data_IF_651559922076
#
_entry.id   IF_651559922076
#
_cell.length_a   1.000
_cell.length_b   1.000
_cell.length_c   1.000
_cell.angle_alpha   90.00
_cell.angle_beta   90.00
_cell.angle_gamma   90.00
#
_symmetry.space_group_name_H-M   'P 1'
#
loop_
_entity.id
_entity.type
_entity.pdbx_description
1 polymer ?
#
# COMPACT_ATOMS: atom_id res chain seq x y z
N UNK A 1 4.20 16.98 2.91
CA UNK A 1 4.43 17.54 3.95
C UNK A 1 5.74 17.26 4.34
N UNK A 2 6.52 18.23 5.02
CA UNK A 2 7.99 18.53 5.25
C UNK A 2 7.92 18.85 6.76
N UNK A 3 9.02 19.43 7.28
CA UNK A 3 9.67 19.92 8.15
C UNK A 3 10.69 19.13 9.00
N UNK A 4 11.65 20.04 10.25
CA UNK A 4 12.56 19.29 10.57
C UNK A 4 11.96 17.54 11.67
N UNK A 5 12.86 16.79 11.86
CA UNK A 5 12.71 15.89 12.92
C UNK A 5 11.90 16.18 14.23
N UNK A 6 10.74 15.84 14.76
CA UNK A 6 10.13 16.02 15.64
C UNK A 6 9.41 17.22 15.59
N UNK A 7 9.22 17.31 14.84
CA UNK A 7 8.07 18.98 14.23
C UNK A 7 6.28 18.27 14.62
N UNK A 8 6.11 16.81 13.94
CA UNK A 8 4.58 16.77 14.09
C UNK A 8 4.46 15.58 12.68
N UNK A 9 5.36 16.03 11.66
CA UNK A 9 5.02 14.80 10.27
C UNK A 9 4.34 14.05 10.31
N UNK A 10 4.74 12.72 10.58
CA UNK A 10 4.40 11.42 11.04
C UNK A 10 3.29 11.46 11.89
N UNK A 11 2.89 11.94 13.09
CA UNK A 11 1.54 12.60 13.81
C UNK A 11 0.79 12.85 12.94
N UNK A 12 0.87 13.77 12.00
CA UNK A 12 -0.10 14.55 11.18
C UNK A 12 -0.54 13.56 10.31
N UNK A 13 0.40 12.24 9.44
CA UNK A 13 0.44 12.07 8.36
C UNK A 13 -0.62 10.14 9.18
N UNK A 14 -0.35 9.80 10.40
CA UNK A 14 -1.01 9.22 11.36
C UNK A 14 -2.67 9.50 11.48
N UNK A 15 -3.01 10.84 11.69
CA UNK A 15 -4.46 10.81 12.15
C UNK A 15 -4.84 10.49 10.80
N UNK A 16 -4.73 11.72 9.77
CA UNK A 16 -5.33 11.52 8.49
C UNK A 16 -5.26 10.07 7.94
N UNK A 17 -3.82 9.15 8.11
CA UNK A 17 -3.76 7.40 8.39
C UNK A 17 -5.54 6.92 8.42
N UNK A 18 -5.39 6.99 9.82
CA UNK A 18 -6.98 6.76 11.09
C UNK A 18 -8.30 7.42 10.76
N UNK A 19 -7.83 8.06 9.67
CA UNK A 19 -9.21 8.95 9.58
C UNK A 19 -10.01 8.15 8.62
N UNK A 20 -9.58 7.26 8.07
CA UNK A 20 -10.96 5.93 7.60
C UNK A 20 -11.65 5.61 8.33
N UNK A 21 -11.91 5.75 9.86
CA UNK A 21 -12.23 5.87 11.05
C UNK A 21 -13.36 6.67 11.65
N UNK A 22 -14.29 6.22 12.06
CA UNK A 22 -14.68 6.91 13.15
C UNK A 22 -14.50 7.40 14.49
N UNK A 23 -13.83 7.96 15.19
CA UNK A 23 -13.06 8.09 17.00
C UNK A 23 -14.32 8.51 17.59
N UNK A 24 -13.96 7.73 19.06
CA UNK A 24 -15.17 8.54 19.61
C UNK A 24 -14.55 9.75 20.22
N UNK A 25 -16.02 10.35 20.83
CA UNK A 25 -15.88 11.64 21.21
C UNK A 25 -14.64 12.24 22.25
N UNK A 26 -14.08 12.81 21.99
CA UNK A 26 -13.07 13.60 22.80
C UNK A 26 -11.55 13.06 22.71
N UNK A 27 -11.46 12.26 21.75
CA UNK A 27 -10.11 11.54 21.16
C UNK A 27 -8.90 12.83 20.46
N UNK A 28 -9.53 13.66 20.49
CA UNK A 28 -8.85 15.13 19.87
C UNK A 28 -8.57 14.85 17.75
N UNK A 29 -9.13 13.14 17.43
CA UNK A 29 -8.97 13.10 15.94
C UNK A 29 -10.44 12.68 15.58
N UNK A 30 -11.49 13.29 16.53
CA UNK A 30 -13.54 12.75 15.35
C UNK A 30 -13.50 13.62 14.61
N UNK A 31 -12.37 14.43 14.54
CA UNK A 31 -12.71 15.45 12.61
C UNK A 31 -12.20 15.47 12.12
N UNK A 32 -11.02 14.67 12.53
CA UNK A 32 -9.63 14.42 11.39
C UNK A 32 -10.39 13.26 10.28
N UNK A 33 -11.31 13.07 9.30
CA UNK A 33 -11.76 12.71 8.02
C UNK A 33 -10.68 12.02 6.91
N UNK A 34 -10.30 11.47 6.48
CA UNK A 34 -9.85 10.57 5.43
C UNK A 34 -11.23 10.09 4.07
N UNK A 35 -10.80 10.03 2.75
CA UNK A 35 -11.31 9.13 2.01
C UNK A 35 -11.41 7.99 2.52
N UNK A 36 -12.79 7.07 2.56
CA UNK A 36 -12.72 5.63 2.61
C UNK A 36 -11.67 4.42 2.25
N UNK A 37 -11.02 5.26 0.66
CA UNK A 37 -10.49 4.26 0.44
C UNK A 37 -8.71 4.90 0.13
N UNK A 38 -8.87 5.17 1.10
CA UNK A 38 -7.38 5.66 1.70
C UNK A 38 -6.17 4.43 2.07
N UNK A 39 -4.93 4.65 1.86
CA UNK A 39 -4.74 3.14 2.31
C UNK A 39 -3.04 3.68 2.37
N UNK A 40 -3.01 3.48 3.34
CA UNK A 40 -1.22 3.23 3.96
C UNK A 40 -0.35 2.68 3.34
N UNK A 41 0.60 3.48 2.35
CA UNK A 41 1.86 2.37 1.32
C UNK A 41 3.32 2.28 2.62
N UNK A 42 3.52 1.34 2.41
CA UNK A 42 5.14 0.96 2.92
C UNK A 42 6.05 -0.06 2.16
N UNK A 43 7.14 0.23 2.24
CA UNK A 43 7.77 -0.86 1.93
C UNK A 43 7.78 -2.27 3.15
N UNK A 44 8.22 -3.64 2.60
CA UNK A 44 7.49 -4.77 3.05
C UNK A 44 8.54 -6.20 3.02
N UNK A 45 10.16 -5.61 3.28
CA UNK A 45 11.32 -6.47 2.86
C UNK A 45 10.26 -7.83 3.17
N UNK A 46 11.12 -8.51 2.34
CA UNK A 46 10.70 -10.50 2.93
C UNK A 46 9.07 -11.01 2.74
N UNK A 47 8.38 -9.99 2.24
CA UNK A 47 7.16 -10.38 2.16
C UNK A 47 6.60 -10.96 1.01
N UNK A 48 5.56 -12.20 0.70
CA UNK A 48 5.23 -12.71 -0.08
C UNK A 48 4.66 -12.18 -1.31
N UNK A 49 4.22 -12.02 -2.86
CA UNK A 49 3.66 -11.58 -4.14
C UNK A 49 3.49 -12.56 -4.92
N UNK A 50 2.74 -12.50 -5.09
CA UNK A 50 1.54 -13.61 -6.00
C UNK A 50 1.22 -12.73 -7.55
N UNK A 51 1.90 -13.02 -8.55
CA UNK A 51 1.09 -12.63 -9.55
C UNK A 51 0.79 -11.01 -10.19
N UNK A 52 1.51 -10.23 -9.39
CA UNK A 52 1.21 -8.41 -9.70
C UNK A 52 1.81 -8.32 -10.64
N UNK A 53 1.25 -7.18 -11.03
CA UNK A 53 1.92 -6.45 -12.37
C UNK A 53 2.14 -5.12 -11.53
N UNK A 54 3.80 -5.00 -11.52
CA UNK A 54 4.36 -4.19 -11.29
C UNK A 54 5.30 -3.21 -12.13
N UNK A 55 4.67 -3.93 -13.02
CA UNK A 55 5.72 -3.11 -14.90
C UNK A 55 5.82 -2.15 -14.74
N UNK A 56 4.62 -0.83 -14.29
CA UNK A 56 5.02 0.09 -14.24
C UNK A 56 6.08 0.75 -13.52
N UNK A 57 6.70 0.11 -12.27
CA UNK A 57 7.74 0.82 -11.46
C UNK A 57 8.95 0.24 -11.43
N UNK A 58 8.97 -1.29 -12.25
CA UNK A 58 9.61 -2.18 -12.27
C UNK A 58 9.70 -2.94 -13.20
N UNK A 59 11.07 -2.70 -14.36
CA UNK A 59 10.83 -3.21 -15.44
C UNK A 59 11.82 -4.80 -15.37
N UNK A 60 12.93 -4.64 -16.16
CA UNK A 60 13.93 -5.95 -16.59
C UNK A 60 14.68 -6.20 -15.43
N UNK A 61 13.94 -7.21 -14.28
CA UNK A 61 15.10 -7.92 -13.58
C UNK A 61 16.16 -8.86 -13.52
N UNK A 62 17.60 -8.82 -12.92
CA UNK A 62 18.50 -9.34 -13.42
C UNK A 62 17.81 -10.98 -13.58
N UNK A 63 16.99 -11.11 -13.02
CA UNK A 63 17.06 -13.22 -13.00
C UNK A 63 16.32 -13.17 -14.20
N UNK A 64 15.92 -12.39 -14.94
CA UNK A 64 14.80 -12.48 -15.86
C UNK A 64 13.10 -12.47 -15.56
N UNK A 65 12.88 -12.41 -14.39
CA UNK A 65 11.29 -12.47 -14.05
C UNK A 65 10.57 -11.49 -14.67
N UNK A 66 9.26 -12.15 -14.89
CA UNK A 66 8.15 -11.12 -15.99
C UNK A 66 7.78 -10.00 -14.73
N UNK A 67 8.07 -8.99 -14.96
CA UNK A 67 7.22 -8.13 -13.74
C UNK A 67 5.80 -7.91 -14.39
N UNK A 68 5.48 -8.01 -15.13
CA UNK A 68 4.01 -7.81 -15.71
C UNK A 68 2.96 -9.21 -14.66
N UNK A 69 3.71 -10.31 -14.32
CA UNK A 69 3.18 -11.76 -13.70
C UNK A 69 3.97 -11.59 -12.57
N UNK A 70 4.87 -11.00 -11.77
CA UNK A 70 5.92 -10.97 -10.46
C UNK A 70 5.26 -11.78 -9.85
N UNK A 71 6.07 -13.08 -9.29
CA UNK A 71 5.48 -13.48 -7.80
C UNK A 71 6.98 -13.83 -7.63
N UNK A 72 6.72 -13.71 -5.96
CA UNK A 72 8.54 -14.15 -5.42
C UNK A 72 7.75 -14.98 -3.64
N UNK A 73 8.90 -15.21 -2.88
CA UNK A 73 8.69 -15.89 -1.33
C UNK A 73 9.54 -15.21 -0.53
N UNK A 74 10.09 -13.81 -1.37
CA UNK A 74 10.96 -12.92 -0.63
C UNK A 74 10.90 -11.71 -1.60
N UNK A 75 10.35 -10.73 -1.61
CA UNK A 75 10.28 -9.58 -2.47
C UNK A 75 11.65 -8.39 -1.14
N UNK A 76 12.31 -7.90 -2.34
CA UNK A 76 12.57 -6.66 -1.60
C UNK A 76 11.90 -5.56 -1.35
N UNK A 77 12.64 -4.59 -0.43
CA UNK A 77 11.96 -3.18 -0.36
C UNK A 77 11.51 -2.47 -1.22
N UNK A 78 11.90 -2.42 -2.54
CA UNK A 78 11.26 -1.50 -3.50
C UNK A 78 10.54 -2.29 -4.03
N UNK A 79 10.83 -3.79 -4.31
CA UNK A 79 9.25 -4.94 -5.51
C UNK A 79 8.20 -4.48 -4.40
N UNK A 80 8.61 -4.88 -3.25
CA UNK A 80 7.12 -5.03 -2.14
C UNK A 80 6.37 -3.90 -2.21
N UNK A 81 7.00 -3.01 -1.88
CA UNK A 81 6.64 -1.67 -1.59
C UNK A 81 5.43 -1.52 -3.52
N UNK A 82 6.27 -1.72 -4.75
CA UNK A 82 5.86 -1.23 -5.93
C UNK A 82 4.31 -2.70 -5.98
N UNK A 83 4.38 -3.58 -5.58
CA UNK A 83 3.60 -4.28 -5.45
C UNK A 83 2.16 -4.26 -4.16
N UNK A 84 2.79 -3.18 -3.30
CA UNK A 84 1.54 -2.62 -2.31
C UNK A 84 0.66 -1.70 -2.92
N UNK A 85 1.44 -0.72 -3.89
CA UNK A 85 0.85 0.43 -4.61
C UNK A 85 -0.35 -0.03 -5.71
N UNK A 86 0.56 -1.07 -6.05
CA UNK A 86 -0.71 -1.82 -7.03
C UNK A 86 -1.69 -2.59 -6.96
N UNK A 87 -1.56 -3.28 -5.87
CA UNK A 87 -2.45 -4.35 -5.08
C UNK A 87 -3.64 -3.22 -4.70
N UNK A 88 -3.19 -2.57 -3.94
CA UNK A 88 -4.13 -0.90 -3.39
C UNK A 88 -4.83 -0.81 -4.84
N UNK A 89 -4.58 -0.17 -5.87
CA UNK A 89 -5.25 0.49 -6.83
C UNK A 89 -6.20 -0.74 -7.45
N UNK A 90 -5.38 -1.85 -7.42
CA UNK A 90 -6.59 -2.97 -7.69
C UNK A 90 -7.29 -3.13 -7.65
N UNK A 91 -7.77 -3.07 -5.95
CA UNK A 91 -8.86 -2.84 -5.05
C UNK A 91 -9.58 -1.82 -5.04
N UNK A 92 -9.05 -0.41 -6.13
CA UNK A 92 -9.89 0.37 -6.57
C UNK A 92 -9.42 1.98 -5.55
N UNK A 93 -8.29 1.75 -4.50
CA UNK A 93 -7.64 3.18 -4.02
C UNK A 93 -7.33 4.12 -4.88
N UNK A 94 -7.76 5.25 -4.61
CA UNK A 94 -7.55 6.18 -5.46
C UNK A 94 -6.95 7.63 -4.05
N UNK A 95 -6.59 6.96 -3.04
CA UNK A 95 -5.81 8.00 -2.48
C UNK A 95 -5.00 7.12 -1.76
N UNK A 96 -3.40 6.95 -1.58
CA UNK A 96 -2.47 7.15 -1.41
C UNK A 96 -2.03 7.70 -0.06
N UNK A 97 -1.11 7.04 0.77
CA UNK A 97 -0.19 7.73 1.89
C UNK A 97 0.61 7.10 2.41
N UNK A 98 2.02 7.83 1.92
CA UNK A 98 3.47 7.45 2.37
C UNK A 98 4.02 8.32 3.18
N UNK A 99 5.04 7.48 4.11
CA UNK A 99 6.04 7.98 4.59
C UNK A 99 7.53 7.44 4.49
N UNK A 100 8.50 8.58 3.73
CA UNK A 100 9.81 8.39 3.38
C UNK A 100 10.67 7.74 4.26
N UNK A 101 10.48 7.66 5.95
CA UNK A 101 10.98 6.78 6.54
C UNK A 101 10.67 5.59 6.50
N UNK A 102 9.83 4.94 6.23
CA UNK A 102 9.08 3.49 5.98
C UNK A 102 9.19 3.02 4.38
N UNK A 103 9.77 4.12 3.38
CA UNK A 103 9.67 3.86 2.11
C UNK A 103 11.00 2.86 2.11
N UNK A 104 10.99 2.48 0.70
CA UNK A 104 12.62 2.03 -0.27
C UNK A 104 13.05 3.35 -0.75
N UNK A 105 13.79 3.69 -0.61
CA UNK A 105 14.55 5.00 -0.76
C UNK A 105 14.75 4.77 -2.57
N UNK A 106 15.30 3.43 -3.03
CA UNK A 106 15.44 3.84 -4.32
C UNK A 106 14.14 3.38 -5.29
N UNK A 107 13.13 3.03 -4.79
CA UNK A 107 11.72 3.36 -5.15
C UNK A 107 11.37 4.89 -5.19
N UNK A 108 11.53 5.26 -4.48
CA UNK A 108 11.08 6.92 -4.08
C UNK A 108 11.86 7.79 -4.49
N UNK A 109 13.02 7.84 -5.40
CA UNK A 109 13.78 8.89 -5.79
C UNK A 109 15.62 7.97 -6.38
N UNK A 110 15.57 8.49 -7.50
CA UNK A 110 17.00 7.96 -7.98
C UNK A 110 17.60 9.81 -8.20
N UNK A 111 18.91 9.87 -7.67
CA UNK A 111 19.62 11.53 -7.22
C UNK A 111 20.33 10.92 -9.32
N UNK A 112 21.16 12.24 -9.44
CA UNK A 112 21.43 12.59 -10.50
C UNK A 112 23.17 11.88 -10.49
N UNK A 113 23.74 11.66 -9.98
CA UNK A 113 24.56 10.89 -9.42
C UNK A 113 24.56 9.20 -9.56
N UNK A 114 23.63 8.30 -9.04
CA UNK A 114 23.16 7.73 -9.20
C UNK A 114 22.76 7.09 -10.45
N UNK A 115 22.32 8.46 -11.29
CA UNK A 115 21.91 8.01 -12.71
C UNK A 115 23.28 8.21 -13.64
N UNK A 116 24.16 8.75 -13.46
CA UNK A 116 25.27 9.11 -13.71
C UNK A 116 26.09 7.70 -13.88
N UNK A 117 26.41 6.76 -12.81
CA UNK A 117 27.37 5.95 -11.92
C UNK A 117 26.68 4.58 -12.97
N UNK A 118 25.00 4.30 -12.81
CA UNK A 118 24.46 3.02 -13.45
C UNK A 118 23.00 3.72 -14.36
N UNK A 119 23.85 3.41 -15.75
CA UNK A 119 22.92 4.05 -16.79
C UNK A 119 20.97 3.13 -16.77
N UNK A 120 20.40 4.13 -17.28
CA UNK A 120 18.90 3.08 -16.93
C UNK A 120 18.92 1.88 -17.53
N UNK A 121 19.32 1.48 -18.29
CA UNK A 121 19.57 -0.25 -18.96
C UNK A 121 20.46 -0.87 -17.79
N UNK A 122 20.59 -0.50 -17.25
CA UNK A 122 21.18 -1.43 -15.46
C UNK A 122 20.27 -0.90 -14.55
N UNK A 123 19.62 -0.40 -14.52
CA UNK A 123 18.46 -0.10 -12.90
C UNK A 123 16.65 -0.19 -13.71
N UNK A 124 16.63 -1.25 -12.75
CA UNK A 124 14.97 -1.84 -13.89
C UNK A 124 14.09 -0.97 -13.36
N UNK A 125 14.51 -0.21 -11.87
CA UNK A 125 12.97 0.80 -11.25
C UNK A 125 13.08 1.91 -11.63
N UNK A 126 11.63 2.57 -12.04
CA UNK A 126 11.70 3.80 -12.55
C UNK A 126 10.97 4.39 -11.12
N UNK A 127 11.86 5.35 -10.85
CA UNK A 127 11.05 5.51 -9.26
C UNK A 127 10.06 6.13 -9.34
N UNK A 128 9.11 6.34 -8.07
CA UNK A 128 7.90 6.90 -7.71
C UNK A 128 7.41 8.81 -8.38
N UNK A 129 8.44 9.42 -7.99
CA UNK A 129 8.43 10.90 -8.69
C UNK A 129 8.36 10.62 -9.89
N UNK A 130 9.28 10.14 -11.03
CA UNK A 130 8.45 9.89 -12.76
C UNK A 130 7.01 9.59 -12.52
N UNK A 131 6.51 8.83 -11.68
CA UNK A 131 5.21 7.81 -11.85
C UNK A 131 3.80 8.77 -11.52
N UNK A 132 4.17 9.94 -10.58
CA UNK A 132 3.32 10.99 -10.37
C UNK A 132 2.15 11.60 -11.24
N UNK A 133 3.09 11.94 -12.81
CA UNK A 133 1.90 12.29 -13.60
C UNK A 133 0.67 10.97 -14.19
N UNK A 134 1.33 9.75 -13.78
CA UNK A 134 0.26 8.83 -14.98
C UNK A 134 -1.04 8.53 -13.70
N UNK A 135 -0.23 8.70 -12.20
CA UNK A 135 -0.57 7.90 -11.09
C UNK A 135 -2.17 9.14 -11.49
N UNK A 136 -1.50 10.97 -10.88
CA UNK A 136 -2.70 11.87 -11.28
C UNK A 136 -3.51 11.75 -12.21
N UNK A 137 -2.76 11.63 -13.52
CA UNK A 137 -4.45 11.35 -14.38
C UNK A 137 -4.71 9.80 -14.48
N UNK A 138 -4.47 8.79 -14.10
CA UNK A 138 -5.42 7.79 -13.11
C UNK A 138 -6.77 8.39 -11.98
N UNK A 139 -6.55 10.04 -11.49
CA UNK A 139 -7.19 10.70 -10.73
C UNK A 139 -6.34 9.93 -8.65
N UNK A 140 -5.58 9.41 -8.72
CA UNK A 140 -5.34 8.97 -7.22
C UNK A 140 -4.16 10.30 -6.77
N UNK A 141 -4.74 10.15 -5.97
CA UNK A 141 -4.09 11.46 -4.91
C UNK A 141 -2.69 10.49 -4.06
N UNK A 142 -1.77 11.52 -3.74
CA UNK A 142 -0.86 11.14 -2.52
C UNK A 142 -0.85 12.30 -1.73
N UNK A 143 -0.82 11.68 -0.16
CA UNK A 143 0.21 12.56 0.34
C UNK A 143 1.05 12.08 1.42
N UNK A 144 2.21 12.35 0.86
CA UNK A 144 3.56 12.03 1.24
C UNK A 144 4.41 12.78 2.35
N UNK A 145 4.79 12.12 3.62
CA UNK A 145 5.86 12.74 4.42
C UNK A 145 7.23 12.81 3.62
N UNK A 146 7.47 13.72 3.60
CA UNK A 146 9.22 13.98 3.20
C UNK A 146 9.93 14.91 3.86
N UNK A 147 11.25 14.33 4.78
CA UNK A 147 12.26 14.59 5.28
C UNK A 147 13.42 14.95 4.89
N UNK A 148 13.89 13.71 3.62
CA UNK A 148 15.28 14.24 2.71
C UNK A 148 15.13 14.55 1.98
N UNK A 149 14.07 13.79 1.15
CA UNK A 149 13.71 14.27 -0.67
C UNK A 149 12.82 15.74 -0.94
N UNK A 150 13.70 16.78 -1.33
CA UNK A 150 13.62 17.75 -1.82
C UNK A 150 13.07 18.14 -3.00
N UNK A 151 13.20 16.83 -4.10
CA UNK A 151 13.33 17.09 -5.56
C UNK A 151 11.39 16.86 -5.97
N UNK A 152 10.94 16.53 -5.19
CA UNK A 152 9.22 16.06 -4.78
C UNK A 152 8.37 17.85 -5.01
N UNK A 153 8.90 18.98 -4.35
CA UNK A 153 8.72 19.66 -4.45
C UNK A 153 8.43 20.55 -6.25
N UNK A 154 9.50 19.85 -7.30
CA UNK A 154 8.64 19.82 -8.60
C UNK A 154 6.82 19.90 -9.13
N UNK A 155 7.31 18.79 -8.36
CA UNK A 155 5.55 17.99 -8.80
C UNK A 155 4.54 18.05 -7.55
N UNK A 156 4.81 18.62 -6.63
CA UNK A 156 4.13 18.58 -5.69
C UNK A 156 2.62 19.67 -5.85
N UNK A 157 1.62 19.16 -5.47
CA UNK A 157 0.63 20.31 -6.39
C UNK A 157 0.09 21.41 -4.70
N UNK A 158 1.31 20.56 -3.54
CA UNK A 158 0.88 21.24 -1.94
C UNK A 158 2.15 20.96 -0.87
N UNK A 159 2.52 21.77 -0.76
CA UNK A 159 3.46 21.87 0.39
C UNK A 159 3.23 22.03 1.71
N UNK A 160 2.72 21.20 2.94
CA UNK A 160 2.44 21.65 4.24
C UNK A 160 4.00 21.57 5.05
N UNK A 161 4.48 22.74 5.49
CA UNK A 161 5.61 22.66 6.29
C UNK A 161 4.68 22.13 8.02
N UNK A 162 5.51 21.19 8.48
CA UNK A 162 5.00 21.45 10.21
C UNK A 162 6.78 21.56 10.60
N UNK A 163 6.19 22.60 11.79
CA UNK A 163 7.19 24.00 12.37
C UNK A 163 6.40 24.04 13.82
N UNK A 164 7.50 22.92 14.74
CA UNK A 164 6.66 23.06 16.58
C UNK A 164 5.67 22.39 16.14
N UNK A 165 4.88 21.60 15.35
CA UNK A 165 3.57 20.84 15.75
C UNK A 165 2.39 21.90 14.77
N UNK A 166 2.58 22.92 14.42
CA UNK A 166 2.21 23.73 14.00
C UNK A 166 2.12 23.52 11.71
N UNK A 167 1.19 23.60 11.20
CA UNK A 167 1.11 23.48 9.74
C UNK A 167 1.48 24.90 9.48
N UNK A 168 2.12 24.58 7.74
CA UNK A 168 2.62 26.14 7.39
C UNK A 168 2.33 25.40 6.14
N UNK A 169 1.45 26.63 5.09
CA UNK A 169 1.24 26.15 3.67
C UNK A 169 2.35 27.05 3.38
N UNK A 170 3.56 26.03 2.55
CA UNK A 170 4.56 26.81 1.98
C UNK A 170 4.80 26.46 0.82
N UNK A 171 3.78 26.50 -0.12
CA UNK A 171 3.70 25.85 -1.68
C UNK A 171 4.61 26.79 -1.94
N UNK A 172 4.85 28.31 -2.73
CA UNK A 172 4.82 28.85 -2.87
C UNK A 172 6.64 29.03 -2.98
N UNK A 173 6.92 28.67 -1.24
CA UNK A 173 8.29 28.69 -0.88
C UNK A 173 8.86 27.40 -1.81
N UNK A 174 8.20 27.10 -1.24
CA UNK A 174 8.72 25.71 -1.94
C UNK A 174 8.94 25.25 -4.27
N UNK A 175 7.99 26.04 -4.74
CA UNK A 175 8.29 26.39 -5.81
C UNK A 175 9.23 27.02 -6.63
N UNK A 176 9.32 28.64 -5.09
CA UNK A 176 10.73 29.17 -5.48
C UNK A 176 11.75 28.26 -5.51
N UNK A 177 12.39 27.37 -4.19
CA UNK A 177 13.25 26.58 -4.58
C UNK A 177 13.91 25.72 -5.30
N UNK A 178 12.52 25.10 -6.17
CA UNK A 178 12.68 24.27 -7.24
C UNK A 178 13.38 25.13 -8.41
N UNK A 179 12.71 25.97 -8.19
CA UNK A 179 12.98 26.86 -9.69
C UNK A 179 14.72 27.60 -9.43
N UNK A 180 15.42 27.45 -7.97
CA UNK A 180 16.29 28.38 -7.74
C UNK A 180 17.19 27.18 -7.94
N UNK A 181 17.19 25.65 -7.44
CA UNK A 181 17.97 24.49 -7.61
C UNK A 181 16.88 23.68 -8.64
N UNK A 182 17.32 24.04 -10.15
CA UNK A 182 17.09 23.11 -10.68
C UNK A 182 17.19 21.74 -10.48
N UNK A 183 16.41 20.69 -10.44
CA UNK A 183 17.12 18.99 -10.43
C UNK A 183 17.61 19.49 -11.77
N UNK A 184 18.77 18.49 -11.69
CA UNK A 184 19.72 17.87 -12.58
C UNK A 184 19.38 16.63 -13.04
N UNK A 185 18.24 16.05 -12.49
CA UNK A 185 18.11 14.36 -12.56
C UNK A 185 17.20 13.77 -13.70
N UNK A 186 17.97 13.04 -14.82
CA UNK A 186 17.25 12.81 -16.30
C UNK A 186 15.82 12.16 -15.18
N UNK A 187 14.47 12.79 -15.93
CA UNK A 187 13.38 12.82 -15.79
C UNK A 187 12.95 11.40 -16.65
N UNK A 188 12.26 10.34 -16.03
CA UNK A 188 11.69 9.17 -16.43
C UNK A 188 10.53 9.50 -17.48
N UNK A 189 10.18 9.31 -18.76
CA UNK A 189 8.85 9.16 -19.01
C UNK A 189 8.27 8.61 -18.42
N UNK A 190 6.64 9.73 -18.09
CA UNK A 190 5.92 8.59 -16.99
C UNK A 190 4.94 7.62 -17.79
N UNK A 191 5.15 6.42 -17.97
CA UNK A 191 4.77 5.02 -18.38
C UNK A 191 3.23 5.05 -17.73
N UNK A 192 2.41 3.96 -18.58
CA UNK A 192 0.89 3.87 -18.10
C UNK A 192 1.01 3.15 -16.80
N UNK A 193 -0.08 3.46 -16.07
CA UNK A 193 -0.15 2.44 -14.83
C UNK A 193 -1.16 1.53 -15.58
N UNK A 194 -0.33 0.35 -15.56
CA UNK A 194 -0.44 -1.31 -15.64
C UNK A 194 -0.96 -2.05 -14.29
N UNK A 195 -1.93 -1.93 -14.31
CA UNK A 195 -2.79 -2.73 -12.84
C UNK A 195 -3.76 -4.00 -13.59
N UNK A 196 -3.31 -5.54 -13.07
CA UNK A 196 -3.76 -6.73 -13.32
C UNK A 196 -4.78 -6.80 -12.67
N UNK A 197 -6.05 -7.14 -13.07
CA UNK A 197 -7.29 -7.66 -12.00
C UNK A 197 -6.89 -9.23 -12.46
N UNK A 198 -6.69 -9.58 -10.90
CA UNK A 198 -6.17 -10.86 -10.35
C UNK A 198 -7.54 -11.84 -10.34
N UNK A 199 -7.07 -12.94 -10.38
CA UNK A 199 -8.54 -14.12 -9.84
C UNK A 199 -7.90 -14.81 -9.18
N UNK A 200 -7.56 -15.28 -8.00
CA UNK A 200 -6.96 -16.41 -6.76
C UNK A 200 -7.12 -17.26 -7.01
N UNK A 201 -6.84 -18.79 -6.87
CA UNK A 201 -7.27 -19.82 -7.16
C UNK A 201 -7.66 -20.20 -6.04
N UNK A 202 -8.66 -20.77 -5.59
CA UNK A 202 -9.57 -20.92 -4.49
C UNK A 202 -8.91 -22.08 -3.50
N UNK A 203 -8.31 -23.41 -4.38
CA UNK A 203 -7.77 -24.23 -3.63
C UNK A 203 -6.45 -23.95 -3.01
N UNK A 204 -5.53 -22.76 -3.37
CA UNK A 204 -4.82 -22.14 -2.57
C UNK A 204 -4.64 -21.47 -1.41
N UNK A 205 -6.36 -21.30 -1.25
CA UNK A 205 -6.66 -20.59 -0.13
C UNK A 205 -7.46 -21.50 0.97
N UNK A 206 -6.82 -22.32 1.54
CA UNK A 206 -7.21 -23.05 2.49
C UNK A 206 -6.70 -23.40 3.59
N UNK A 207 -7.63 -22.93 5.13
CA UNK A 207 -7.17 -23.37 6.38
C UNK A 207 -7.52 -24.39 7.32
N UNK A 208 -7.43 -25.49 5.84
CA UNK A 208 -7.89 -26.71 6.90
C UNK A 208 -6.69 -27.32 7.44
N UNK A 209 -6.96 -27.94 8.68
CA UNK A 209 -6.03 -28.80 9.42
C UNK A 209 -6.54 -30.11 9.59
N UNK A 210 -6.05 -31.79 9.04
CA UNK A 210 -6.50 -32.41 9.29
C UNK A 210 -7.92 -32.72 9.65
N UNK A 211 -8.44 -31.83 8.80
CA UNK A 211 -10.00 -32.23 8.03
C UNK A 211 -10.78 -31.05 9.44
N UNK A 212 -10.20 -30.22 9.67
CA UNK A 212 -10.90 -28.94 9.99
C UNK A 212 -10.43 -27.65 9.92
N UNK A 213 -11.02 -26.57 9.96
CA UNK A 213 -10.57 -25.45 9.34
C UNK A 213 -10.43 -24.39 11.04
N UNK A 214 -9.04 -24.15 10.74
CA UNK A 214 -8.30 -23.50 11.91
C UNK A 214 -7.75 -22.41 11.36
N UNK A 215 -8.77 -21.08 11.92
CA UNK A 215 -8.42 -19.42 11.61
C UNK A 215 -8.18 -19.06 12.67
N UNK A 216 -7.30 -18.09 13.44
CA UNK A 216 -6.96 -17.69 14.45
C UNK A 216 -6.44 -16.14 14.24
N UNK A 217 -7.40 -15.37 14.71
CA UNK A 217 -6.15 -14.34 15.60
C UNK A 217 -5.13 -14.03 16.10
N UNK A 218 -3.97 -13.87 16.28
CA UNK A 218 -2.98 -13.11 17.07
C UNK A 218 -2.71 -11.82 17.72
N UNK A 219 -3.43 -11.40 17.85
CA UNK A 219 -3.12 -9.80 18.15
C UNK A 219 -3.59 -9.02 16.66
N UNK A 220 -3.03 -7.74 16.49
CA UNK A 220 -3.76 -6.97 15.27
C UNK A 220 -2.42 -7.28 14.34
N UNK A 221 -1.45 -7.85 14.04
CA UNK A 221 -0.61 -8.10 13.30
C UNK A 221 -0.21 -9.31 12.72
N UNK A 222 -1.07 -10.39 13.46
CA UNK A 222 -0.83 -11.85 13.11
C UNK A 222 -1.99 -12.54 12.74
N UNK A 223 -2.26 -13.66 11.70
CA UNK A 223 -3.35 -14.30 11.74
C UNK A 223 -2.98 -15.34 10.73
N UNK A 224 -3.05 -16.28 11.99
CA UNK A 224 -2.97 -17.86 11.89
C UNK A 224 -4.35 -17.96 10.52
N UNK A 225 -3.77 -18.93 9.63
CA UNK A 225 -5.09 -19.72 8.29
C UNK A 225 -4.03 -20.46 7.81
N UNK A 226 -5.01 -21.77 8.63
CA UNK A 226 -4.56 -23.32 8.39
C UNK A 226 -2.68 -23.59 8.99
N UNK A 227 -1.72 -24.17 8.25
CA UNK A 227 -0.55 -24.17 8.37
C UNK A 227 -0.18 -23.01 8.82
N UNK A 228 -0.41 -21.58 7.88
CA UNK A 228 0.18 -20.75 7.58
C UNK A 228 0.01 -19.50 8.73
N UNK A 229 0.66 -18.57 8.72
CA UNK A 229 0.73 -17.20 9.32
C UNK A 229 1.00 -16.09 8.64
N UNK A 230 -0.34 -15.04 8.36
CA UNK A 230 -0.27 -13.97 7.58
C UNK A 230 0.00 -13.07 8.10
N UNK A 231 1.73 -12.61 8.01
CA UNK A 231 1.82 -11.41 8.72
C UNK A 231 1.33 -10.02 8.04
N UNK A 232 0.57 -9.60 9.20
CA UNK A 232 -0.09 -7.89 8.77
C UNK A 232 0.16 -7.11 9.82
N UNK A 233 1.71 -6.94 10.42
CA UNK A 233 2.50 -6.38 11.16
C UNK A 233 2.82 -4.94 10.59
N UNK A 234 2.81 -5.04 9.06
CA UNK A 234 3.08 -3.81 8.25
C UNK A 234 1.70 -2.97 7.53
N UNK A 235 0.77 -4.10 7.45
CA UNK A 235 -0.59 -3.62 7.22
C UNK A 235 -1.25 -2.63 8.56
N UNK A 236 -0.94 -1.02 8.56
CA UNK A 236 -0.63 -0.14 9.76
C UNK A 236 -2.30 0.45 9.83
N UNK A 237 -3.37 0.27 9.35
CA UNK A 237 -4.44 0.52 9.27
C UNK A 237 -5.38 -0.84 9.48
N UNK A 238 -5.00 -1.92 10.42
CA UNK A 238 -5.62 -2.65 10.93
C UNK A 238 -5.53 -1.99 12.68
N UNK A 239 -6.68 -2.23 12.96
CA UNK A 239 -6.63 -0.86 14.79
C UNK A 239 -7.33 -2.26 15.69
N UNK A 240 -7.92 -3.01 15.16
CA UNK A 240 -8.38 -4.22 16.22
C UNK A 240 -8.44 -5.43 16.03
N UNK A 241 -8.54 -6.59 16.73
CA UNK A 241 -8.20 -7.83 16.69
C UNK A 241 -9.44 -8.54 16.33
N UNK A 242 -10.84 -8.41 15.97
CA UNK A 242 -11.62 -8.26 15.84
C UNK A 242 -11.70 -8.38 14.04
N UNK A 243 -10.62 -7.32 13.65
CA UNK A 243 -11.10 -6.81 12.22
C UNK A 243 -10.28 -8.27 11.53
N UNK A 244 -9.03 -8.74 12.12
CA UNK A 244 -8.21 -10.05 11.85
C UNK A 244 -8.92 -10.93 12.08
N UNK A 245 -9.48 -11.21 12.65
CA UNK A 245 -10.67 -12.27 12.85
C UNK A 245 -11.35 -12.64 11.91
N UNK A 246 -12.65 -11.51 11.68
CA UNK A 246 -12.93 -11.14 10.74
C UNK A 246 -12.39 -11.37 9.18
N UNK A 247 -11.54 -10.90 8.93
CA UNK A 247 -10.85 -11.53 8.01
C UNK A 247 -10.33 -12.63 7.32
N UNK A 248 -9.75 -13.37 8.59
CA UNK A 248 -9.81 -14.85 7.80
C UNK A 248 -10.96 -15.67 7.91
N UNK A 249 -12.15 -15.36 8.80
CA UNK A 249 -13.01 -16.15 8.68
C UNK A 249 -14.24 -15.89 7.10
N UNK A 250 -13.78 -14.42 6.83
CA UNK A 250 -14.29 -14.31 5.49
C UNK A 250 -13.70 -14.61 4.52
N UNK A 251 -12.16 -14.76 4.21
CA UNK A 251 -11.46 -15.30 3.70
C UNK A 251 -11.83 -16.52 2.91
N UNK A 252 -11.77 -17.17 4.16
CA UNK A 252 -12.17 -18.04 3.77
C UNK A 252 -13.38 -18.98 3.38
N UNK A 253 -14.62 -18.07 3.86
CA UNK A 253 -15.99 -18.27 3.14
C UNK A 253 -16.01 -18.06 1.93
N UNK A 254 -15.73 -16.90 1.19
CA UNK A 254 -15.53 -16.08 0.29
C UNK A 254 -14.61 -16.66 -0.96
N UNK A 255 -13.85 -17.82 -0.23
CA UNK A 255 -12.61 -18.40 -1.35
C UNK A 255 -13.20 -19.02 -2.86
N UNK A 256 -14.57 -19.77 -2.41
CA UNK A 256 -14.78 -20.07 -3.89
C UNK A 256 -15.39 -19.36 -4.85
N UNK A 257 -15.62 -18.10 -4.38
CA UNK A 257 -16.60 -16.95 -5.65
C UNK A 257 -15.01 -16.83 -6.22
N UNK A 258 -14.00 -16.69 -5.82
CA UNK A 258 -12.49 -16.56 -6.69
C UNK A 258 -12.62 -17.71 -7.99
N UNK A 259 -13.47 -18.59 -8.12
CA UNK A 259 -13.63 -19.37 -9.48
C UNK A 259 -14.30 -18.71 -10.56
N UNK A 260 -15.09 -17.79 -10.20
CA UNK A 260 -15.39 -16.77 -11.59
C UNK A 260 -15.26 -15.90 -11.71
N UNK A 261 -15.29 -14.41 -10.07
CA UNK A 261 -14.76 -13.52 -9.86
C UNK A 261 -13.40 -13.17 -9.83
N UNK A 262 -13.27 -12.04 -10.60
CA UNK A 262 -11.62 -11.47 -9.54
C UNK A 262 -11.64 -11.13 -8.12
N UNK A 263 -10.05 -10.78 -7.81
CA UNK A 263 -10.02 -10.50 -6.10
C UNK A 263 -11.04 -9.21 -6.37
N UNK A 264 -10.78 -8.24 -7.10
CA UNK A 264 -11.46 -6.96 -6.92
C UNK A 264 -13.12 -6.96 -6.92
N UNK A 265 -13.52 -7.63 -7.90
CA UNK A 265 -14.92 -7.74 -7.90
C UNK A 265 -15.55 -8.58 -6.97
N UNK A 266 -14.96 -9.61 -6.08
CA UNK A 266 -15.55 -10.25 -4.86
C UNK A 266 -15.33 -9.27 -3.43
N UNK A 267 -14.09 -8.54 -3.71
CA UNK A 267 -14.05 -7.28 -2.74
C UNK A 267 -15.17 -6.44 -2.80
N UNK A 268 -15.52 -5.47 -4.25
CA UNK A 268 -16.30 -4.83 -4.08
C UNK A 268 -17.64 -5.35 -3.64
N UNK A 269 -18.20 -6.37 -4.01
CA UNK A 269 -19.47 -7.36 -3.76
C UNK A 269 -19.62 -7.21 -2.08
N UNK A 270 -19.08 -7.44 -1.08
CA UNK A 270 -18.92 -7.39 0.16
C UNK A 270 -18.73 -6.55 0.86
N UNK A 271 -18.18 -5.45 -0.06
CA UNK A 271 -18.14 -4.06 0.82
C UNK A 271 -18.91 -4.00 1.80
N UNK A 272 -18.56 -3.77 3.05
CA UNK A 272 -19.59 -3.21 4.27
C UNK A 272 -20.72 -4.31 4.34
N UNK A 273 -20.01 -5.62 3.62
CA UNK A 273 -21.00 -6.36 4.23
C UNK A 273 -20.41 -7.31 4.83
N UNK A 274 -19.02 -7.87 4.98
CA UNK A 274 -18.02 -8.21 5.68
C UNK A 274 -18.87 -9.53 7.10
N UNK A 275 -19.53 -8.75 7.20
CA UNK A 275 -19.86 -9.25 8.83
C UNK A 275 -21.17 -10.01 8.55
N UNK A 276 -21.61 -9.65 7.55
CA UNK A 276 -23.12 -10.76 6.94
C UNK A 276 -23.32 -12.04 7.01
N UNK A 277 -22.11 -12.10 6.49
CA UNK A 277 -21.68 -13.11 5.75
C UNK A 277 -21.05 -14.18 7.18
N UNK A 278 -20.79 -13.53 8.58
CA UNK A 278 -20.12 -14.60 9.44
C UNK A 278 -21.21 -14.97 10.66
N UNK A 279 -20.88 -15.64 11.73
CA UNK A 279 -22.07 -15.99 12.58
C UNK A 279 -21.87 -14.97 13.03
N UNK A 280 -23.27 -14.70 13.79
CA UNK A 280 -23.55 -13.33 14.63
C UNK A 280 -22.53 -13.65 16.28
N UNK A 281 -21.14 -13.17 16.05
CA UNK A 281 -20.68 -13.23 17.50
C UNK A 281 -20.27 -11.89 17.54
N UNK A 282 -19.45 -11.52 19.05
CA UNK A 282 -19.05 -10.25 19.44
C UNK A 282 -17.60 -9.91 19.59
N UNK A 283 -16.73 -11.03 18.76
CA UNK A 283 -15.82 -11.28 18.76
C UNK A 283 -14.97 -10.90 17.25
N UNK A 284 -16.19 -10.26 16.76
CA UNK A 284 -15.52 -9.46 14.92
C UNK A 284 -16.05 -7.98 15.12
N UNK A 285 -15.04 -7.59 14.03
CA UNK A 285 -15.41 -6.17 14.12
C UNK A 285 -15.27 -6.11 12.67
N UNK A 286 -15.84 -5.20 11.48
CA UNK A 286 -15.89 -4.82 10.06
C UNK A 286 -14.32 -4.50 9.46
N UNK A 287 -13.79 -5.42 9.18
CA UNK A 287 -12.58 -5.29 8.28
C UNK A 287 -13.25 -4.28 6.93
N UNK A 288 -11.94 -3.52 5.92
CA UNK A 288 -12.69 -2.75 4.97
C UNK A 288 -11.84 -3.78 3.55
N UNK A 289 -12.32 -4.07 2.80
CA UNK A 289 -12.09 -4.77 1.57
C UNK A 289 -10.51 -4.65 1.75
N UNK A 290 -9.71 -3.35 1.93
CA UNK A 290 -8.62 -2.99 1.43
C UNK A 290 -7.55 -4.33 2.52
N UNK A 291 -7.84 -4.20 3.87
CA UNK A 291 -7.12 -5.24 5.08
C UNK A 291 -7.66 -6.40 4.48
N UNK A 292 -8.88 -7.02 4.11
CA UNK A 292 -9.35 -8.27 3.36
C UNK A 292 -8.51 -8.56 1.93
N UNK A 293 -8.41 -7.95 1.09
CA UNK A 293 -6.89 -7.96 -0.29
C UNK A 293 -5.89 -8.20 0.45
N UNK A 294 -5.58 -7.51 1.34
CA UNK A 294 -4.18 -7.76 2.07
C UNK A 294 -3.57 -8.78 2.30
N UNK A 295 -4.54 -9.58 3.14
CA UNK A 295 -4.29 -10.79 3.73
C UNK A 295 -4.22 -11.76 3.02
N UNK A 296 -4.96 -11.54 1.73
CA UNK A 296 -5.12 -12.76 0.74
C UNK A 296 -3.73 -12.64 0.26
N UNK A 297 -3.32 -11.60 -0.34
CA UNK A 297 -1.99 -10.89 -0.95
C UNK A 297 -0.64 -11.58 -0.33
N UNK A 298 -1.11 -11.24 1.20
CA UNK A 298 0.66 -11.88 2.00
C UNK A 298 0.69 -13.63 2.27
N UNK A 299 -0.61 -14.15 1.85
CA UNK A 299 -1.02 -15.70 2.35
C UNK A 299 -0.07 -16.10 1.22
N UNK A 300 1.19 -16.63 2.20
CA UNK A 300 2.03 -17.97 1.41
C UNK A 300 1.55 -18.90 0.74
N UNK A 301 1.90 -18.78 -0.53
CA UNK A 301 1.70 -20.29 -1.53
C UNK A 301 0.27 -19.75 -2.18
N UNK A 302 -0.67 -18.77 -1.76
CA UNK A 302 -1.65 -18.41 -2.93
C UNK A 302 -1.46 -17.84 -3.76
N UNK A 303 -1.60 -18.38 -5.03
CA UNK A 303 -1.66 -18.25 -6.49
C UNK A 303 -2.49 -17.61 -7.17
N UNK A 304 -2.57 -16.74 -8.12
CA UNK A 304 -3.37 -16.17 -8.96
C UNK A 304 -3.63 -16.24 -10.51
N UNK A 305 -4.65 -16.13 -11.52
CA UNK A 305 -4.54 -16.35 -12.67
C UNK A 305 -4.77 -15.11 -13.32
#
# INVERSE_FOLDING_TARGET
>A
IVGGAYHGKSTLLEAISMGIYNHIPGDGREFVIAREDAVKIRAEDGRYVANVDISSFISNLPNGMDTRNFSTENASGSTSQAANICEAIEIGSKFLLIDEDTSATNLMLRDRRMQELIPKEKEPITPLIDMLPSLKREGISIIMIAGGIGEYFDEADLVIMMDRYVPKDVTEEAKEIAHKFVSKRIREEPGEIRIRERRPLPETINPTIRGKVKIKADGIDKLRFGMQTIDLGRVEQIVERGQVKAMGDVIYRISKEFSRKSLRQVMDEYEGKFLSILPPRGEYAEPRKYEVAFAINRLRGMKCV
#
